data_IF_624988238479
#
_entry.id   IF_624988238479
#
_cell.length_a   1.000
_cell.length_b   1.000
_cell.length_c   1.000
_cell.angle_alpha   90.00
_cell.angle_beta   90.00
_cell.angle_gamma   90.00
#
_symmetry.space_group_name_H-M   'P 1'
#
loop_
_entity.id
_entity.type
_entity.pdbx_description
1 polymer ?
#
# COMPACT_ATOMS: atom_id res chain seq x y z
N UNK A 1 -37.17 -27.21 12.73
CA UNK A 1 -36.44 -27.43 11.86
C UNK A 1 -36.81 -28.95 11.38
N UNK A 2 -37.55 -29.32 9.97
CA UNK A 2 -37.75 -30.20 9.57
C UNK A 2 -36.93 -31.27 9.13
N UNK A 3 -36.80 -32.41 8.47
CA UNK A 3 -35.66 -33.32 8.32
C UNK A 3 -35.41 -33.21 6.68
N UNK A 4 -35.97 -32.34 6.17
CA UNK A 4 -35.40 -31.59 4.61
C UNK A 4 -34.61 -30.42 4.83
N UNK A 5 -34.69 -29.91 6.10
CA UNK A 5 -33.47 -28.17 6.75
C UNK A 5 -32.42 -29.08 7.10
N UNK A 6 -32.48 -30.63 8.19
CA UNK A 6 -31.60 -31.23 8.44
C UNK A 6 -30.81 -31.50 7.36
N UNK A 7 -31.16 -32.08 6.33
CA UNK A 7 -30.44 -32.73 4.82
C UNK A 7 -29.29 -31.51 4.46
N UNK A 8 -30.55 -30.42 4.10
CA UNK A 8 -30.14 -29.07 3.48
C UNK A 8 -28.72 -28.65 4.03
N UNK A 9 -28.80 -28.74 5.52
CA UNK A 9 -27.86 -27.98 6.50
C UNK A 9 -26.59 -28.49 6.48
N UNK A 10 -26.67 -30.49 6.32
CA UNK A 10 -25.58 -31.09 6.20
C UNK A 10 -24.78 -30.99 4.90
N UNK A 11 -25.38 -30.82 3.64
CA UNK A 11 -24.81 -30.76 2.37
C UNK A 11 -24.39 -29.51 2.08
N UNK A 12 -24.91 -28.47 2.91
CA UNK A 12 -24.07 -27.05 2.97
C UNK A 12 -22.48 -26.97 4.41
N UNK A 13 -22.61 -27.97 4.75
CA UNK A 13 -21.82 -27.93 5.88
C UNK A 13 -20.69 -28.85 5.32
N UNK A 14 -21.54 -29.86 4.58
CA UNK A 14 -20.04 -30.55 3.78
C UNK A 14 -19.11 -29.71 2.60
N UNK A 15 -19.96 -28.51 2.01
CA UNK A 15 -19.89 -27.76 0.76
C UNK A 15 -18.96 -27.07 1.17
N UNK A 16 -19.27 -26.13 2.91
CA UNK A 16 -17.92 -25.23 3.14
C UNK A 16 -17.39 -25.73 3.60
N UNK A 17 -17.04 -26.92 3.81
CA UNK A 17 -15.68 -27.78 4.79
C UNK A 17 -15.06 -27.71 3.86
N UNK A 18 -15.14 -28.15 2.24
CA UNK A 18 -14.51 -28.60 1.08
C UNK A 18 -14.19 -27.06 -0.05
N UNK A 19 -14.93 -25.92 0.16
CA UNK A 19 -15.20 -24.80 -0.09
C UNK A 19 -15.31 -23.33 0.60
N UNK A 20 -15.09 -23.23 0.97
CA UNK A 20 -14.93 -22.53 1.96
C UNK A 20 -15.51 -20.52 1.55
N UNK A 21 -14.37 -20.65 0.55
CA UNK A 21 -15.12 -19.41 -0.65
C UNK A 21 -16.23 -19.13 -1.75
N UNK A 22 -17.05 -20.82 -1.24
CA UNK A 22 -18.37 -20.51 -1.99
C UNK A 22 -19.37 -19.33 -1.57
N UNK A 23 -19.64 -18.53 -2.79
CA UNK A 23 -20.97 -17.83 -2.10
C UNK A 23 -22.05 -18.55 -2.00
N UNK A 24 -23.46 -17.31 -2.38
CA UNK A 24 -24.86 -18.07 -2.29
C UNK A 24 -24.84 -19.06 -3.52
N UNK A 25 -24.83 -17.88 -4.83
CA UNK A 25 -25.12 -18.51 -5.79
C UNK A 25 -24.15 -20.18 -6.31
N UNK A 26 -23.09 -19.82 -6.18
CA UNK A 26 -22.35 -21.31 -6.08
C UNK A 26 -22.69 -22.65 -4.89
N UNK A 27 -23.45 -21.76 -4.42
CA UNK A 27 -23.64 -23.15 -3.33
C UNK A 27 -25.25 -23.82 -3.90
N UNK A 28 -25.81 -22.93 -4.21
CA UNK A 28 -27.64 -23.07 -5.05
C UNK A 28 -27.20 -23.74 -5.92
N UNK A 29 -25.91 -23.55 -6.91
CA UNK A 29 -25.59 -24.64 -8.16
C UNK A 29 -24.77 -25.58 -8.24
N UNK A 30 -24.29 -25.81 -6.85
CA UNK A 30 -23.47 -27.46 -6.28
C UNK A 30 -24.23 -28.05 -5.73
N UNK A 31 -25.46 -27.05 -4.53
CA UNK A 31 -26.85 -28.29 -4.02
C UNK A 31 -27.72 -28.83 -5.10
N UNK A 32 -28.19 -27.96 -6.01
CA UNK A 32 -29.06 -28.88 -7.15
C UNK A 32 -28.04 -29.81 -7.93
N UNK A 33 -26.82 -29.58 -8.10
CA UNK A 33 -25.90 -30.28 -9.00
C UNK A 33 -25.88 -31.98 -8.57
N UNK A 34 -25.22 -31.52 -7.42
CA UNK A 34 -24.07 -32.59 -6.79
C UNK A 34 -25.32 -33.35 -5.66
N UNK A 35 -26.07 -32.56 -5.00
CA UNK A 35 -27.16 -33.31 -3.75
C UNK A 35 -28.43 -33.47 -3.99
N UNK A 36 -28.77 -32.71 -5.52
CA UNK A 36 -30.21 -32.77 -6.05
C UNK A 36 -31.08 -31.55 -5.42
N UNK A 37 -30.56 -31.07 -4.54
CA UNK A 37 -31.55 -30.04 -3.84
C UNK A 37 -31.65 -28.36 -4.99
N UNK A 38 -33.03 -28.22 -4.98
CA UNK A 38 -33.59 -26.91 -5.29
C UNK A 38 -34.03 -26.14 -4.30
N UNK A 39 -33.17 -25.49 -4.30
CA UNK A 39 -33.72 -24.06 -3.07
C UNK A 39 -33.25 -22.83 -3.43
N UNK A 40 -33.95 -21.80 -3.06
CA UNK A 40 -33.80 -20.59 -3.52
C UNK A 40 -32.54 -19.94 -2.54
N UNK A 41 -32.33 -18.58 -3.28
CA UNK A 41 -30.91 -18.00 -2.53
C UNK A 41 -31.47 -17.29 -0.94
N UNK A 42 -32.51 -16.81 -0.47
CA UNK A 42 -33.12 -16.54 0.82
C UNK A 42 -33.37 -17.79 1.75
N UNK A 43 -33.61 -18.89 1.74
CA UNK A 43 -33.53 -19.84 2.23
C UNK A 43 -31.70 -20.68 2.43
N UNK A 44 -31.49 -20.29 1.36
CA UNK A 44 -29.46 -20.92 1.58
C UNK A 44 -29.08 -19.84 2.51
N UNK A 45 -29.55 -18.64 2.50
CA UNK A 45 -29.00 -17.28 3.11
C UNK A 45 -29.50 -17.69 4.76
N UNK A 46 -30.22 -17.91 4.91
CA UNK A 46 -30.90 -18.31 5.87
C UNK A 46 -30.48 -19.70 6.89
N UNK A 47 -30.49 -20.85 6.28
CA UNK A 47 -29.57 -21.85 6.29
C UNK A 47 -27.91 -21.67 6.75
N UNK A 48 -27.38 -20.98 5.96
CA UNK A 48 -25.90 -20.35 6.47
C UNK A 48 -25.94 -19.91 7.47
N UNK A 49 -27.11 -18.82 8.00
CA UNK A 49 -26.78 -18.17 9.20
C UNK A 49 -27.03 -19.45 10.75
N UNK A 50 -27.87 -20.16 10.16
CA UNK A 50 -28.07 -21.01 11.33
C UNK A 50 -26.55 -21.91 11.62
N UNK A 51 -26.02 -22.14 10.77
CA UNK A 51 -24.34 -22.78 10.76
C UNK A 51 -23.57 -21.81 11.15
N UNK A 52 -23.64 -20.70 11.41
CA UNK A 52 -22.61 -19.56 11.57
C UNK A 52 -21.91 -19.68 10.25
N UNK A 53 -22.02 -20.15 8.84
CA UNK A 53 -21.02 -20.17 7.66
C UNK A 53 -21.05 -18.77 7.34
N UNK A 54 -19.50 -18.21 7.09
CA UNK A 54 -19.54 -16.97 6.33
C UNK A 54 -18.69 -17.15 5.15
N UNK A 55 -18.86 -16.63 3.74
CA UNK A 55 -17.76 -16.61 2.96
C UNK A 55 -16.61 -16.24 3.07
N UNK A 56 -15.64 -17.14 2.59
CA UNK A 56 -13.95 -16.66 3.12
C UNK A 56 -13.66 -15.75 1.80
N UNK A 57 -13.45 -14.37 1.81
CA UNK A 57 -13.17 -13.93 0.90
C UNK A 57 -12.31 -12.23 1.82
N UNK A 58 -11.32 -11.73 0.81
CA UNK A 58 -10.78 -10.32 1.33
C UNK A 58 -11.86 -9.44 1.56
N UNK A 59 -12.24 -8.73 2.83
CA UNK A 59 -13.39 -7.83 3.08
C UNK A 59 -12.93 -6.54 2.36
N UNK A 60 -13.79 -6.29 1.88
CA UNK A 60 -13.05 -4.38 0.91
C UNK A 60 -13.29 -3.82 2.31
N UNK A 61 -12.51 -2.80 2.51
CA UNK A 61 -11.87 -1.68 3.34
C UNK A 61 -11.65 -2.33 4.85
N UNK A 62 -10.80 -2.65 5.79
CA UNK A 62 -9.89 -2.43 6.75
C UNK A 62 -9.96 -1.25 7.34
N UNK A 63 -9.89 -0.33 6.52
CA UNK A 63 -9.78 1.26 7.21
C UNK A 63 -11.09 1.91 7.45
N UNK A 64 -11.54 2.48 8.65
CA UNK A 64 -12.47 3.03 8.75
C UNK A 64 -12.08 4.70 8.80
N UNK A 65 -12.18 5.31 8.10
CA UNK A 65 -12.06 7.18 7.93
C UNK A 65 -12.04 7.29 9.16
N UNK A 66 -11.18 7.92 10.07
CA UNK A 66 -11.45 8.79 11.01
C UNK A 66 -11.97 10.12 10.36
N UNK A 67 -13.10 10.37 11.02
CA UNK A 67 -13.92 11.77 11.35
C UNK A 67 -13.03 13.12 11.62
N UNK A 68 -12.12 13.67 11.59
CA UNK A 68 -11.02 14.47 11.37
C UNK A 68 -10.07 15.12 11.06
N UNK A 69 -9.68 13.98 10.09
CA UNK A 69 -8.16 14.06 9.39
C UNK A 69 -8.33 15.43 8.82
N UNK A 70 -7.84 16.44 8.62
CA UNK A 70 -7.76 17.21 7.42
C UNK A 70 -6.83 16.91 5.75
N UNK A 71 -7.66 16.53 5.18
CA UNK A 71 -7.64 16.04 3.85
C UNK A 71 -7.15 17.21 3.30
N UNK A 72 -5.80 17.50 2.36
CA UNK A 72 -5.60 18.65 1.75
C UNK A 72 -6.15 18.05 -0.02
N UNK A 73 -5.82 19.73 -0.86
CA UNK A 73 -6.50 19.27 -2.31
C UNK A 73 -4.65 18.54 -3.02
N UNK A 74 -5.69 18.43 -4.13
CA UNK A 74 -4.20 17.38 -5.10
C UNK A 74 -3.63 18.90 -6.24
N UNK A 75 -2.16 18.84 -5.76
CA UNK A 75 -1.79 20.52 -6.26
C UNK A 75 -1.19 20.24 -7.74
N UNK A 76 -1.39 18.87 -7.84
CA UNK A 76 -0.17 18.42 -9.29
C UNK A 76 -0.76 18.03 -10.64
N UNK A 77 -2.33 18.66 -10.47
CA UNK A 77 -2.90 18.45 -11.61
C UNK A 77 -2.37 19.29 -12.77
N UNK A 78 -1.86 18.52 -14.18
CA UNK A 78 -1.18 19.64 -15.06
C UNK A 78 0.27 20.09 -14.46
N UNK A 79 0.64 20.33 -13.31
CA UNK A 79 1.83 20.58 -12.92
C UNK A 79 3.00 19.91 -13.68
N UNK A 80 3.90 21.15 -13.97
CA UNK A 80 5.27 20.30 -15.23
C UNK A 80 6.37 20.46 -14.33
N UNK A 81 6.68 19.43 -13.71
CA UNK A 81 8.65 19.46 -12.54
C UNK A 81 9.20 19.43 -13.54
N UNK A 82 10.48 20.65 -13.58
CA UNK A 82 11.59 21.58 -13.97
C UNK A 82 12.85 20.83 -13.71
N UNK A 83 12.54 20.74 -12.42
CA UNK A 83 13.89 20.56 -11.69
C UNK A 83 13.92 19.56 -10.42
N UNK A 84 15.02 19.29 -9.82
CA UNK A 84 15.00 19.07 -8.36
C UNK A 84 14.28 19.53 -7.26
N UNK A 85 14.03 19.18 -6.41
CA UNK A 85 13.16 19.37 -5.36
C UNK A 85 11.66 20.37 -5.09
N UNK A 86 10.76 20.38 -6.49
CA UNK A 86 9.80 21.07 -6.53
C UNK A 86 8.75 19.94 -6.44
N UNK A 87 8.61 18.90 -6.26
CA UNK A 87 7.76 17.53 -5.82
C UNK A 87 8.62 16.35 -5.66
N UNK A 88 8.35 16.72 -3.68
CA UNK A 88 8.87 14.68 -3.48
C UNK A 88 7.72 14.15 -3.11
N UNK A 89 7.72 13.02 -3.24
CA UNK A 89 6.46 11.76 -3.06
C UNK A 89 6.84 10.79 -1.94
N UNK A 90 5.85 10.55 -1.04
CA UNK A 90 6.23 10.00 0.16
C UNK A 90 4.89 8.82 -0.12
N UNK A 91 5.39 7.24 0.22
CA UNK A 91 4.26 5.98 0.84
C UNK A 91 4.80 5.49 1.48
N UNK A 92 3.96 4.39 2.35
CA UNK A 92 4.51 3.09 2.66
C UNK A 92 4.30 1.82 1.44
N UNK A 93 5.15 1.23 1.87
CA UNK A 93 4.38 -0.07 1.34
C UNK A 93 5.17 -1.20 2.49
N UNK A 94 4.35 -2.31 2.72
CA UNK A 94 4.80 -3.64 3.02
C UNK A 94 5.68 -4.69 2.69
N UNK A 95 6.58 -5.14 3.37
CA UNK A 95 7.86 -6.00 2.74
C UNK A 95 7.51 -7.41 3.77
N UNK A 96 7.04 -8.14 3.14
CA UNK A 96 6.44 -10.08 3.84
C UNK A 96 8.04 -10.54 4.21
N UNK A 97 8.17 -10.58 5.79
CA UNK A 97 9.31 -11.40 6.10
C UNK A 97 8.34 -12.71 6.92
N UNK A 98 9.74 -13.43 7.71
CA UNK A 98 9.46 -14.63 8.44
C UNK A 98 8.32 -14.43 9.36
N UNK A 99 7.37 -14.83 9.64
CA UNK A 99 6.26 -14.68 10.84
C UNK A 99 5.05 -13.22 10.72
N UNK A 100 5.50 -12.24 9.31
CA UNK A 100 4.66 -10.86 9.46
C UNK A 100 5.08 -10.22 8.15
N UNK A 101 5.00 -8.89 8.81
CA UNK A 101 5.32 -8.03 7.44
C UNK A 101 5.77 -6.95 8.12
N UNK A 102 6.88 -6.43 7.64
CA UNK A 102 6.97 -4.60 8.17
C UNK A 102 6.76 -4.22 7.14
N UNK A 103 7.01 -2.18 7.13
CA UNK A 103 6.82 -1.77 6.17
C UNK A 103 8.05 -0.54 6.33
N UNK A 104 8.07 0.10 5.13
CA UNK A 104 9.22 0.72 4.27
C UNK A 104 7.98 2.13 3.90
N UNK A 105 8.50 3.04 4.75
CA UNK A 105 8.42 4.67 3.95
C UNK A 105 9.81 5.29 2.99
N UNK A 106 9.19 5.90 2.37
CA UNK A 106 10.48 6.18 1.37
C UNK A 106 9.86 7.68 1.24
N UNK A 107 10.67 8.70 0.90
CA UNK A 107 10.82 9.73 -0.26
C UNK A 107 11.69 9.95 -1.47
N UNK A 108 10.47 10.12 -2.00
CA UNK A 108 11.36 10.19 -3.71
C UNK A 108 11.49 11.55 -3.98
N UNK A 109 11.86 12.64 -4.69
CA UNK A 109 12.28 13.80 -5.78
C UNK A 109 11.52 12.74 -6.85
N UNK A 110 10.26 13.75 -7.52
CA UNK A 110 9.63 13.45 -8.71
C UNK A 110 10.08 13.60 -10.09
N UNK A 111 11.03 15.20 -9.94
CA UNK A 111 12.26 15.03 -10.69
C UNK A 111 13.30 13.90 -11.59
N UNK A 112 14.32 14.28 -10.54
CA UNK A 112 15.14 13.06 -10.36
C UNK A 112 15.16 11.78 -10.72
N UNK A 113 13.99 11.30 -9.52
CA UNK A 113 13.83 9.46 -9.14
C UNK A 113 15.01 9.16 -7.68
N UNK A 114 15.95 10.38 -7.42
CA UNK A 114 16.18 10.28 -6.27
C UNK A 114 15.16 10.17 -4.97
N UNK A 115 15.77 8.55 -4.01
CA UNK A 115 15.54 7.80 -2.40
C UNK A 115 16.40 9.38 -2.25
N UNK A 116 15.42 10.56 -1.53
CA UNK A 116 15.93 11.22 -0.36
C UNK A 116 16.71 10.74 1.05
N UNK A 117 15.50 9.77 1.58
CA UNK A 117 15.11 9.20 2.72
C UNK A 117 14.38 8.26 3.27
N UNK A 118 14.52 7.38 3.36
CA UNK A 118 13.97 5.75 4.12
C UNK A 118 14.09 5.10 4.87
N UNK A 119 12.86 4.95 4.95
CA UNK A 119 13.07 3.87 7.30
C UNK A 119 12.54 3.20 7.23
N UNK A 120 12.48 1.58 8.09
CA UNK A 120 11.81 0.44 8.28
C UNK A 120 11.36 0.25 9.29
N UNK A 121 10.12 0.23 9.19
CA UNK A 121 9.84 -0.15 10.57
C UNK A 121 8.72 -1.42 11.06
N UNK A 122 8.30 -2.22 12.91
CA UNK A 122 7.72 -3.10 12.28
C UNK A 122 5.98 -2.47 12.22
N UNK A 123 5.98 -1.53 13.07
CA UNK A 123 4.29 -1.17 12.88
C UNK A 123 4.48 0.10 12.14
N UNK A 124 2.90 0.51 11.64
CA UNK A 124 2.60 1.41 10.39
C UNK A 124 1.99 2.41 11.70
N UNK A 125 2.90 3.35 12.10
CA UNK A 125 2.66 4.37 13.40
C UNK A 125 3.35 5.43 12.23
N UNK A 126 2.82 7.04 12.91
CA UNK A 126 3.32 8.89 12.09
C UNK A 126 4.67 8.31 12.26
N UNK A 127 5.04 8.21 13.82
CA UNK A 127 6.50 8.25 14.39
C UNK A 127 7.56 8.06 12.60
N UNK A 128 7.50 7.06 12.49
CA UNK A 128 8.48 6.48 11.44
C UNK A 128 8.23 6.94 10.13
N UNK A 129 7.13 7.53 9.49
CA UNK A 129 7.15 8.74 8.54
C UNK A 129 7.79 10.21 8.83
N UNK A 130 7.78 10.61 10.33
CA UNK A 130 7.97 11.95 11.27
C UNK A 130 9.82 11.74 11.08
N UNK A 131 9.83 10.83 11.12
CA UNK A 131 11.34 10.23 11.14
C UNK A 131 12.22 10.65 9.73
N UNK A 132 11.06 9.31 8.94
CA UNK A 132 11.94 9.77 7.37
C UNK A 132 11.75 11.27 6.92
N UNK A 133 11.23 11.84 7.24
CA UNK A 133 10.72 13.12 6.77
C UNK A 133 11.71 14.38 7.26
N UNK A 134 12.38 13.91 8.52
CA UNK A 134 12.86 14.93 8.89
C UNK A 134 14.16 14.65 8.16
N UNK A 135 14.98 13.46 8.29
CA UNK A 135 16.36 12.67 7.39
C UNK A 135 16.27 13.53 6.12
N UNK A 136 14.77 13.40 5.45
CA UNK A 136 15.06 14.23 3.99
C UNK A 136 14.96 15.57 4.01
N UNK A 137 14.19 16.49 5.45
CA UNK A 137 14.80 17.72 5.19
C UNK A 137 15.84 18.29 5.36
N UNK A 138 17.13 17.31 5.79
CA UNK A 138 18.71 17.69 6.38
C UNK A 138 18.87 17.89 4.80
N UNK A 139 18.35 17.19 3.80
CA UNK A 139 19.15 17.30 2.55
C UNK A 139 18.81 18.24 1.61
N UNK A 140 17.58 18.87 1.95
CA UNK A 140 16.59 19.71 0.95
C UNK A 140 15.40 20.08 1.57
N UNK A 141 14.33 21.53 0.33
CA UNK A 141 13.35 20.92 0.85
C UNK A 141 12.62 21.71 -0.41
N UNK A 142 11.50 20.35 -0.67
CA UNK A 142 10.85 20.70 -1.98
C UNK A 142 9.44 22.12 -1.60
N UNK A 143 9.22 22.27 -3.07
CA UNK A 143 8.18 23.03 -3.46
C UNK A 143 6.66 22.52 -2.69
N UNK A 144 6.67 21.40 -3.25
CA UNK A 144 5.37 20.15 -2.72
C UNK A 144 5.69 19.44 -2.12
N UNK A 145 4.70 18.67 -1.15
CA UNK A 145 4.92 17.45 -0.99
C UNK A 145 3.73 16.54 -1.09
N UNK A 146 3.74 15.38 -1.70
CA UNK A 146 2.73 14.65 -2.19
C UNK A 146 2.54 13.32 -1.27
N UNK A 147 1.11 13.00 -1.08
CA UNK A 147 1.14 11.68 -0.42
C UNK A 147 0.09 11.71 -0.82
N UNK A 148 -0.65 9.60 -0.02
CA UNK A 148 -1.89 9.82 -0.39
C UNK A 148 -2.64 10.03 0.76
N UNK A 149 -3.88 9.87 0.95
CA UNK A 149 -4.53 10.36 2.20
C UNK A 149 -4.41 9.24 3.17
N UNK A 150 -3.50 8.39 3.76
CA UNK A 150 -3.13 7.84 4.79
C UNK A 150 -2.97 8.68 6.21
N UNK A 151 -3.30 8.01 7.19
CA UNK A 151 -3.30 8.32 8.63
C UNK A 151 -2.29 9.33 8.78
N UNK A 152 -1.30 8.36 8.37
CA UNK A 152 0.37 8.91 8.93
C UNK A 152 0.84 9.98 8.62
N UNK A 153 -0.11 10.90 7.00
CA UNK A 153 0.21 12.22 6.26
C UNK A 153 -0.81 12.86 6.58
N UNK A 154 -1.87 12.81 7.07
CA UNK A 154 -3.19 13.52 7.64
C UNK A 154 -3.07 13.76 8.74
N UNK A 155 -1.95 13.23 9.62
CA UNK A 155 -1.89 13.59 11.35
C UNK A 155 -1.27 14.60 11.23
N UNK A 156 -1.38 15.62 12.48
CA UNK A 156 -0.93 17.29 12.60
C UNK A 156 0.44 16.73 12.96
N UNK A 157 1.08 16.02 13.61
CA UNK A 157 2.51 16.22 13.95
C UNK A 157 3.06 16.08 12.59
N UNK A 158 3.00 15.01 11.33
CA UNK A 158 3.37 15.05 9.95
C UNK A 158 3.37 16.72 9.43
N UNK A 159 2.09 17.23 9.57
CA UNK A 159 1.62 18.10 8.49
C UNK A 159 2.19 19.52 9.27
N UNK A 160 2.31 19.70 10.66
CA UNK A 160 3.24 20.54 11.20
C UNK A 160 4.41 20.82 10.87
N UNK A 161 5.15 19.98 10.44
CA UNK A 161 6.49 20.16 10.06
C UNK A 161 6.83 20.50 8.62
N UNK A 162 6.02 20.37 7.81
CA UNK A 162 5.55 20.70 6.49
C UNK A 162 4.97 22.43 6.60
N UNK A 163 4.39 22.68 7.28
CA UNK A 163 4.07 23.93 7.53
C UNK A 163 4.68 24.88 8.05
N UNK A 164 5.72 24.40 9.16
CA UNK A 164 6.65 25.06 9.48
C UNK A 164 7.83 25.21 8.63
N UNK A 165 7.79 24.53 7.74
CA UNK A 165 9.10 24.79 6.17
C UNK A 165 8.31 25.34 5.25
N UNK A 166 6.92 26.26 4.91
CA UNK A 166 6.22 26.52 4.59
C UNK A 166 6.04 25.59 2.70
N UNK A 167 6.04 24.48 3.30
CA UNK A 167 5.93 23.31 1.93
C UNK A 167 4.64 23.05 1.49
N UNK A 168 4.34 23.22 0.36
CA UNK A 168 2.58 23.44 0.07
C UNK A 168 2.42 21.30 0.39
N UNK A 169 1.32 21.10 0.93
CA UNK A 169 0.83 19.32 1.05
C UNK A 169 -0.03 19.48 -0.14
N UNK A 170 0.29 18.69 -1.03
CA UNK A 170 -0.57 17.58 -1.63
C UNK A 170 -0.80 16.68 -1.45
N UNK A 171 -2.08 16.25 -1.57
CA UNK A 171 -2.84 14.56 -1.73
C UNK A 171 -3.44 14.11 -2.36
N UNK A 172 -3.02 12.78 -2.94
CA UNK A 172 -3.61 11.86 -4.02
C UNK A 172 -5.26 12.18 -4.07
N UNK A 173 -6.09 11.61 -5.24
CA UNK A 173 -7.38 11.94 -4.87
C UNK A 173 -7.81 10.15 -4.79
N UNK A 174 -8.76 10.17 -3.58
CA UNK A 174 -9.46 8.67 -3.43
C UNK A 174 -9.18 7.95 -5.20
N UNK A 175 -8.97 6.83 -5.01
CA UNK A 175 -9.17 6.07 -5.98
C UNK A 175 -8.16 6.43 -7.35
N UNK A 176 -7.23 7.50 -7.15
CA UNK A 176 -6.56 7.35 -8.36
C UNK A 176 -4.98 7.01 -8.71
N UNK A 177 -4.70 6.14 -8.96
CA UNK A 177 -3.43 5.51 -8.75
C UNK A 177 -2.64 6.44 -9.73
N UNK A 178 -2.70 7.07 -10.41
CA UNK A 178 -1.84 8.04 -11.40
C UNK A 178 -1.55 9.21 -10.45
N UNK A 179 -2.30 9.24 -9.24
CA UNK A 179 -1.56 10.61 -8.79
C UNK A 179 -0.34 10.20 -8.07
N UNK A 180 0.24 9.29 -7.69
CA UNK A 180 1.31 8.68 -7.10
C UNK A 180 2.42 7.84 -7.95
N UNK A 181 2.49 7.70 -9.30
CA UNK A 181 2.87 6.60 -10.05
C UNK A 181 4.35 6.80 -9.93
N UNK A 182 5.48 7.23 -9.59
CA UNK A 182 6.71 7.59 -9.00
C UNK A 182 7.13 6.68 -8.21
N UNK A 183 6.18 7.01 -6.96
CA UNK A 183 6.64 6.13 -5.55
C UNK A 183 6.22 4.76 -5.69
N UNK A 184 4.83 4.61 -6.50
CA UNK A 184 4.42 3.26 -6.97
C UNK A 184 5.60 2.04 -8.10
N UNK A 185 6.20 3.53 -8.56
CA UNK A 185 7.07 2.64 -9.50
C UNK A 185 8.66 1.96 -8.81
N UNK A 186 8.77 3.33 -7.41
CA UNK A 186 9.75 3.05 -6.79
C UNK A 186 9.35 1.54 -6.27
N UNK A 187 8.51 1.29 -5.49
CA UNK A 187 8.17 -0.19 -4.52
C UNK A 187 8.06 -1.09 -6.04
N UNK A 188 7.89 -1.01 -7.07
CA UNK A 188 8.14 -2.44 -8.15
C UNK A 188 9.31 -2.45 -8.35
N UNK A 189 10.42 -1.40 -8.04
CA UNK A 189 12.14 -1.72 -8.51
C UNK A 189 12.39 -2.33 -7.55
N UNK A 190 12.21 -1.72 -6.48
CA UNK A 190 12.78 -2.33 -4.82
C UNK A 190 12.46 -3.76 -4.41
N UNK A 191 11.43 -4.15 -5.03
CA UNK A 191 10.52 -5.37 -5.07
C UNK A 191 10.81 -6.36 -5.46
N UNK A 192 11.46 -5.77 -6.83
CA UNK A 192 11.60 -7.04 -7.97
C UNK A 192 13.00 -7.00 -7.63
N UNK A 193 14.07 -6.07 -7.31
CA UNK A 193 15.35 -5.92 -7.85
C UNK A 193 16.44 -6.37 -6.54
N UNK A 194 15.53 -6.28 -4.96
CA UNK A 194 16.05 -6.45 -4.01
C UNK A 194 15.08 -7.42 -3.05
N UNK A 195 14.08 -6.99 -2.90
CA UNK A 195 13.13 -7.56 -1.73
C UNK A 195 13.02 -9.11 -1.73
N UNK A 196 12.44 -9.49 -3.25
CA UNK A 196 12.23 -10.86 -3.96
C UNK A 196 13.38 -11.19 -3.92
N UNK A 197 14.15 -11.17 -4.58
CA UNK A 197 15.80 -11.73 -5.02
C UNK A 197 16.53 -12.26 -3.78
N UNK A 198 16.37 -11.52 -2.25
CA UNK A 198 17.07 -11.89 -1.28
C UNK A 198 16.19 -12.56 -0.34
N UNK A 199 15.11 -12.60 -0.35
CA UNK A 199 13.96 -13.19 1.00
C UNK A 199 14.32 -12.97 2.02
N UNK A 200 14.54 -12.05 2.40
CA UNK A 200 14.78 -11.61 4.09
C UNK A 200 14.03 -11.84 4.87
N UNK A 201 14.53 -12.70 5.98
CA UNK A 201 13.76 -13.25 7.06
C UNK A 201 13.42 -12.25 8.00
N UNK A 202 14.10 -11.37 8.48
CA UNK A 202 14.00 -10.82 9.51
C UNK A 202 13.91 -9.17 9.12
N UNK A 203 13.80 -7.96 10.05
CA UNK A 203 13.00 -6.85 9.84
C UNK A 203 14.87 -6.02 10.11
N UNK A 204 16.01 -6.84 10.19
CA UNK A 204 17.01 -6.41 10.66
C UNK A 204 17.83 -6.63 9.21
N UNK A 205 17.60 -7.66 8.57
CA UNK A 205 18.06 -8.15 7.20
C UNK A 205 17.55 -7.43 6.58
N UNK A 206 16.75 -6.98 6.06
CA UNK A 206 15.34 -5.71 5.11
C UNK A 206 16.66 -5.16 5.28
N UNK A 207 16.61 -4.23 6.70
CA UNK A 207 17.30 -2.87 6.93
C UNK A 207 18.38 -3.05 5.80
N UNK A 208 19.23 -4.14 6.22
CA UNK A 208 20.97 -3.94 5.95
C UNK A 208 20.80 -3.85 4.41
N UNK A 209 19.92 -5.23 3.90
CA UNK A 209 19.59 -4.98 2.43
C UNK A 209 19.11 -3.82 2.23
N UNK A 210 18.27 -2.91 2.31
CA UNK A 210 17.91 -1.58 2.19
C UNK A 210 18.88 -0.59 2.49
N UNK A 211 19.77 -0.50 3.25
CA UNK A 211 21.15 0.45 3.42
C UNK A 211 21.93 0.35 1.83
N UNK A 212 21.76 -1.04 1.61
CA UNK A 212 23.06 -1.55 0.81
C UNK A 212 22.38 -0.98 -0.58
N UNK A 213 21.40 -1.35 -0.65
CA UNK A 213 20.11 -1.08 -2.37
C UNK A 213 20.54 0.40 -2.52
N UNK A 214 19.85 0.71 -1.56
CA UNK A 214 19.38 2.56 -1.86
C UNK A 214 20.46 3.24 -2.28
N UNK A 215 21.67 3.49 -1.87
CA UNK A 215 23.36 4.06 -2.08
C UNK A 215 23.51 3.79 -3.47
N UNK A 216 23.29 2.33 -4.53
CA UNK A 216 23.42 1.30 -5.70
C UNK A 216 21.84 2.58 -6.28
N UNK A 217 20.70 2.13 -5.88
CA UNK A 217 19.65 2.75 -6.66
C UNK A 217 19.78 4.28 -7.29
N UNK A 218 20.72 4.95 -6.39
CA UNK A 218 20.73 6.28 -6.15
C UNK A 218 21.88 6.86 -7.34
N UNK A 219 23.28 6.27 -7.30
CA UNK A 219 24.24 6.58 -7.71
C UNK A 219 25.04 5.55 -8.58
N UNK A 220 24.40 4.57 -8.86
CA UNK A 220 25.18 3.38 -9.90
C UNK A 220 24.03 2.71 -10.92
N UNK A 221 22.77 2.71 -10.40
CA UNK A 221 21.44 2.20 -11.27
C UNK A 221 20.96 3.42 -12.45
N UNK A 222 21.39 2.74 -13.22
CA UNK A 222 20.99 3.65 -14.86
C UNK A 222 19.34 3.73 -14.51
N UNK A 223 18.53 4.93 -15.26
CA UNK A 223 17.54 5.33 -15.18
C UNK A 223 16.92 5.01 -16.39
N UNK A 224 15.93 4.47 -17.37
CA UNK A 224 15.81 4.69 -18.61
C UNK A 224 14.94 5.74 -18.51
N UNK A 225 13.96 6.61 -17.89
CA UNK A 225 13.40 7.52 -17.84
C UNK A 225 14.18 8.38 -17.69
N UNK A 226 15.41 9.03 -16.95
CA UNK A 226 16.15 9.57 -17.17
C UNK A 226 17.54 10.02 -18.33
N UNK A 227 17.19 9.21 -19.11
CA UNK A 227 18.20 8.75 -20.19
C UNK A 227 19.16 8.26 -19.77
N UNK A 228 19.11 6.96 -18.70
CA UNK A 228 20.11 6.15 -18.49
C UNK A 228 21.43 6.66 -17.30
N UNK A 229 21.18 8.10 -17.22
CA UNK A 229 21.32 8.54 -16.09
C UNK A 229 21.16 7.89 -14.79
N UNK A 230 22.10 8.07 -13.41
CA UNK A 230 21.82 7.90 -12.30
C UNK A 230 20.07 8.76 -12.03
N UNK A 231 19.94 8.60 -10.73
CA UNK A 231 19.20 9.65 -9.67
C UNK A 231 20.13 10.73 -9.18
N UNK A 232 21.18 10.22 -8.85
CA UNK A 232 22.18 11.41 -8.37
C UNK A 232 22.84 12.32 -9.42
N UNK A 233 23.01 11.54 -10.19
CA UNK A 233 23.59 12.58 -11.31
C UNK A 233 22.35 13.75 -11.68
N UNK A 234 21.31 13.42 -12.08
CA UNK A 234 20.07 14.39 -12.06
C UNK A 234 19.66 15.64 -11.27
N UNK A 235 20.08 14.29 -9.99
CA UNK A 235 19.49 15.60 -9.12
C UNK A 235 20.77 16.89 -8.09
N UNK A 236 21.80 16.32 -8.65
CA UNK A 236 22.92 17.06 -8.28
C UNK A 236 23.74 17.93 -9.20
N UNK A 237 23.04 17.65 -10.74
CA UNK A 237 23.53 18.61 -11.31
C UNK A 237 22.92 19.76 -11.15
N UNK A 238 24.00 20.54 -11.21
CA UNK A 238 23.93 22.35 -11.67
C UNK A 238 24.44 22.12 -12.83
N UNK A 239 23.28 23.20 -12.95
CA UNK A 239 23.07 23.44 -14.77
C UNK A 239 24.14 24.98 -14.61
#
# INVERSE_FOLDING_TARGET
>A
MNEEDLRILAALDREYTDHPEYGILKLMFVLKRDHGIEIGKDRVRSLRRVLGLETIYPKPKTSIPFIGHKVYPYLLRNYHITRPNEVWGTDITYIRINGGFCYLSAILDWYSRAVLAWSVSPTMETAFCIDTLQEALEGGTPHIHNSDQGVQYTDEDYTSILKEKEILISMDGRGRCMDNIFTERLWRTVKYENIYTHGYATIGEVRDGLAAYFPHYNTSRPHQSLGYQTPHEVHYQTV
#
